data_IF_973938581061
#
_entry.id   IF_973938581061
#
_cell.length_a   1.000
_cell.length_b   1.000
_cell.length_c   1.000
_cell.angle_alpha   90.00
_cell.angle_beta   90.00
_cell.angle_gamma   90.00
#
_symmetry.space_group_name_H-M   'P 1'
#
loop_
_entity.id
_entity.type
_entity.pdbx_description
1 polymer ?
#
# COMPACT_ATOMS: atom_id res chain seq x y z
N UNK A 1 -67.05 13.24 27.80
CA UNK A 1 -66.17 13.97 29.27
C UNK A 1 -64.85 15.06 28.64
N UNK A 2 -65.70 15.82 27.97
CA UNK A 2 -65.96 17.42 28.51
C UNK A 2 -64.46 17.86 28.96
N UNK A 3 -63.84 19.56 28.61
CA UNK A 3 -64.60 20.56 27.88
C UNK A 3 -63.40 21.31 28.14
N UNK A 4 -63.42 22.16 26.65
CA UNK A 4 -62.55 23.36 27.15
C UNK A 4 -63.66 24.88 28.12
N UNK A 5 -62.67 25.41 28.58
CA UNK A 5 -62.68 27.17 28.06
C UNK A 5 -61.37 27.64 28.31
N UNK A 6 -61.21 28.51 27.62
CA UNK A 6 -60.38 29.65 27.45
C UNK A 6 -60.66 30.49 29.11
N UNK A 7 -60.03 31.31 29.25
CA UNK A 7 -59.59 32.81 29.80
C UNK A 7 -58.66 34.12 29.54
N UNK A 8 -58.90 34.80 29.15
CA UNK A 8 -57.90 35.77 28.88
C UNK A 8 -57.52 36.84 30.17
N UNK A 9 -56.68 37.62 30.57
CA UNK A 9 -56.44 39.49 30.61
C UNK A 9 -55.09 39.65 30.97
N UNK A 10 -54.44 40.72 30.47
CA UNK A 10 -54.62 41.73 29.88
C UNK A 10 -54.27 42.75 31.00
N UNK A 11 -53.60 43.81 30.77
CA UNK A 11 -53.06 45.04 31.65
C UNK A 11 -51.86 45.05 31.61
N UNK A 12 -50.42 45.91 31.65
CA UNK A 12 -50.58 47.39 30.93
C UNK A 12 -48.66 47.56 30.98
N UNK A 13 -48.46 48.16 30.06
CA UNK A 13 -47.77 49.65 30.46
C UNK A 13 -47.32 49.80 28.83
N UNK A 14 -47.82 51.06 28.46
CA UNK A 14 -47.41 51.99 27.22
C UNK A 14 -46.04 52.79 27.62
N UNK A 15 -44.87 52.50 26.69
CA UNK A 15 -44.95 53.36 25.55
C UNK A 15 -44.04 54.62 26.34
N UNK A 16 -42.83 55.49 25.78
CA UNK A 16 -42.77 56.40 25.27
C UNK A 16 -41.31 56.43 24.30
N UNK A 17 -41.07 56.85 23.16
CA UNK A 17 -39.86 56.83 22.33
C UNK A 17 -39.13 58.52 22.68
N UNK A 18 -38.13 58.22 22.18
CA UNK A 18 -37.27 59.52 22.03
C UNK A 18 -36.26 59.35 21.18
N UNK A 19 -36.24 59.55 19.54
CA UNK A 19 -35.24 60.01 18.62
C UNK A 19 -34.22 60.63 19.34
N UNK A 20 -33.15 60.41 18.27
CA UNK A 20 -31.56 60.83 18.39
C UNK A 20 -30.39 60.12 17.38
N UNK A 21 -30.44 61.28 16.03
CA UNK A 21 -29.25 61.12 14.91
C UNK A 21 -27.71 61.72 15.66
N UNK A 22 -27.14 61.10 15.11
CA UNK A 22 -25.91 61.17 14.27
C UNK A 22 -24.90 60.71 14.59
N UNK A 23 -24.46 60.77 13.63
CA UNK A 23 -23.00 60.29 13.50
C UNK A 23 -21.83 58.88 13.39
N UNK A 24 -21.29 58.54 12.17
CA UNK A 24 -20.08 57.40 12.54
C UNK A 24 -18.81 57.85 12.68
N UNK A 25 -17.85 56.64 12.57
CA UNK A 25 -17.29 55.51 12.58
C UNK A 25 -16.53 55.02 13.51
N UNK A 26 -16.56 53.94 13.81
CA UNK A 26 -14.77 53.20 14.09
C UNK A 26 -15.29 51.94 13.89
N UNK A 27 -14.18 51.07 13.15
CA UNK A 27 -13.73 50.14 13.44
C UNK A 27 -13.33 48.87 14.15
N UNK A 28 -13.83 47.55 14.33
CA UNK A 28 -13.19 46.48 14.90
C UNK A 28 -12.91 44.95 14.33
N UNK A 29 -11.71 45.01 14.32
CA UNK A 29 -11.73 43.83 13.79
C UNK A 29 -12.09 42.72 14.65
N UNK A 30 -12.53 41.67 14.23
CA UNK A 30 -12.90 40.23 14.90
C UNK A 30 -11.28 39.41 14.59
N UNK A 31 -10.72 38.84 15.44
CA UNK A 31 -9.37 38.62 15.65
C UNK A 31 -9.60 36.94 15.17
N UNK A 32 -8.52 36.86 14.63
CA UNK A 32 -8.47 34.94 14.14
C UNK A 32 -7.62 34.27 14.97
N UNK A 33 -8.51 34.41 15.85
CA UNK A 33 -7.96 33.54 17.12
C UNK A 33 -8.33 32.15 17.47
N UNK A 34 -9.76 32.20 17.12
CA UNK A 34 -11.24 31.22 17.60
C UNK A 34 -10.73 30.25 16.51
N UNK A 35 -10.47 30.02 14.95
CA UNK A 35 -10.17 28.97 14.37
C UNK A 35 -8.95 28.05 14.31
N UNK A 36 -8.53 28.44 15.06
CA UNK A 36 -7.03 27.94 15.11
C UNK A 36 -7.36 26.87 16.17
N UNK A 37 -8.11 27.26 17.39
CA UNK A 37 -8.30 26.09 18.57
C UNK A 37 -9.17 24.92 17.79
N UNK A 38 -10.23 24.92 16.73
CA UNK A 38 -11.05 24.24 16.50
C UNK A 38 -10.19 23.27 15.67
N UNK A 39 -8.92 23.70 14.89
CA UNK A 39 -7.87 22.26 14.15
C UNK A 39 -7.16 21.86 14.83
N UNK A 40 -7.06 22.44 16.17
CA UNK A 40 -6.25 21.29 16.91
C UNK A 40 -6.70 20.57 17.70
N UNK A 41 -7.83 20.51 18.11
CA UNK A 41 -8.92 19.76 18.77
C UNK A 41 -9.45 18.64 17.99
N UNK A 42 -9.39 18.90 16.64
CA UNK A 42 -9.63 18.10 15.71
C UNK A 42 -8.48 17.06 15.44
N UNK A 43 -7.37 17.27 15.07
CA UNK A 43 -6.16 16.59 15.23
C UNK A 43 -5.45 15.57 16.79
N UNK A 44 -6.05 16.14 18.01
CA UNK A 44 -5.92 15.58 19.19
C UNK A 44 -6.98 14.36 19.24
N UNK A 45 -8.10 14.43 18.47
CA UNK A 45 -8.87 13.37 18.86
C UNK A 45 -8.75 11.94 17.50
N UNK A 46 -7.88 12.63 16.57
CA UNK A 46 -7.90 11.47 15.96
C UNK A 46 -6.49 10.37 16.17
N UNK A 47 -5.60 11.00 17.41
CA UNK A 47 -4.33 10.44 17.61
C UNK A 47 -5.03 9.30 18.46
N UNK A 48 -5.93 9.92 19.50
CA UNK A 48 -6.31 9.04 20.73
C UNK A 48 -6.94 7.90 19.92
N UNK A 49 -7.92 7.28 18.97
CA UNK A 49 -7.95 6.47 18.17
C UNK A 49 -7.11 5.09 17.88
N UNK A 50 -5.71 5.85 18.25
CA UNK A 50 -4.58 4.89 17.60
C UNK A 50 -3.99 4.30 19.10
N UNK A 51 -4.80 4.11 20.15
CA UNK A 51 -4.60 3.08 21.11
C UNK A 51 -6.02 1.97 20.32
N UNK A 52 -5.92 1.41 19.26
CA UNK A 52 -6.46 -0.09 18.84
C UNK A 52 -5.52 -0.71 19.49
N UNK A 53 -6.59 -1.57 20.60
CA UNK A 53 -6.45 -2.64 21.41
C UNK A 53 -5.49 -3.60 20.07
N UNK A 54 -4.28 -3.38 20.25
CA UNK A 54 -3.33 -4.30 19.27
C UNK A 54 -4.27 -6.01 19.40
N UNK A 55 -4.73 -6.59 18.57
CA UNK A 55 -5.75 -7.63 18.87
C UNK A 55 -5.09 -9.06 19.50
N UNK A 56 -5.09 -9.38 20.82
CA UNK A 56 -4.60 -10.41 21.19
C UNK A 56 -4.16 -11.34 20.58
N UNK A 57 -2.81 -11.74 20.61
CA UNK A 57 -2.42 -12.91 19.94
C UNK A 57 -3.38 -14.27 20.96
N UNK A 58 -4.27 -15.50 19.62
CA UNK A 58 -4.80 -16.36 20.20
C UNK A 58 -4.28 -17.07 21.39
N UNK A 59 -4.73 -17.19 22.58
CA UNK A 59 -3.66 -17.97 23.28
C UNK A 59 -4.90 -19.15 23.70
N UNK A 60 -4.72 -20.53 23.05
CA UNK A 60 -3.32 -20.82 22.96
C UNK A 60 -3.45 -20.81 20.72
N UNK A 61 -2.39 -20.61 20.58
CA UNK A 61 -1.83 -20.32 19.56
C UNK A 61 -2.40 -21.54 17.83
N UNK A 62 -3.27 -21.43 17.50
CA UNK A 62 -3.32 -22.58 16.29
C UNK A 62 -2.19 -22.36 14.77
N UNK A 63 -1.94 -23.35 14.36
CA UNK A 63 -1.39 -22.97 12.87
C UNK A 63 -2.41 -22.32 12.09
N UNK A 64 -3.46 -22.33 11.63
CA UNK A 64 -4.62 -21.47 11.18
C UNK A 64 -4.51 -20.26 11.36
N UNK A 65 -4.90 -19.93 12.69
CA UNK A 65 -4.47 -18.24 13.07
C UNK A 65 -3.39 -17.75 13.19
N UNK A 66 -2.05 -18.61 12.90
CA UNK A 66 -0.71 -18.53 12.83
C UNK A 66 -0.74 -17.89 11.21
N UNK A 67 -0.90 -18.49 10.73
CA UNK A 67 -1.40 -18.31 9.32
C UNK A 67 -1.97 -17.28 8.47
N UNK A 68 -3.10 -17.27 8.82
CA UNK A 68 -3.86 -15.76 8.90
C UNK A 68 -3.51 -14.57 9.44
N UNK A 69 -2.96 -15.03 10.24
CA UNK A 69 -2.16 -13.29 11.31
C UNK A 69 -0.91 -12.88 10.02
N UNK A 70 -0.14 -14.07 9.70
CA UNK A 70 0.67 -13.83 8.73
C UNK A 70 0.69 -12.73 7.24
N UNK A 71 -0.38 -13.76 7.03
CA UNK A 71 -1.20 -13.07 5.57
C UNK A 71 -2.22 -11.97 5.34
N UNK A 72 -2.36 -11.20 6.85
CA UNK A 72 -3.37 -10.16 7.17
C UNK A 72 -2.19 -9.30 7.56
N UNK A 73 -1.12 -9.15 7.34
CA UNK A 73 -0.60 -7.90 8.36
C UNK A 73 -0.93 -6.63 7.64
N UNK A 74 -1.28 -5.85 8.81
CA UNK A 74 -2.02 -4.33 8.49
C UNK A 74 -0.97 -3.44 7.70
N UNK A 75 0.16 -3.29 8.09
CA UNK A 75 1.49 -2.43 7.26
C UNK A 75 1.84 -3.11 5.92
N UNK A 76 2.01 -4.53 5.50
CA UNK A 76 1.50 -5.01 4.53
C UNK A 76 0.60 -4.62 2.86
N UNK A 77 -0.68 -5.08 4.18
CA UNK A 77 -2.11 -4.79 3.19
C UNK A 77 -1.81 -3.54 2.70
N UNK A 78 -2.00 -2.57 3.49
CA UNK A 78 -1.82 -0.88 3.30
C UNK A 78 -0.82 -0.77 2.20
N UNK A 79 0.80 -1.31 2.15
CA UNK A 79 1.05 -0.69 1.02
C UNK A 79 1.29 -1.66 0.03
N UNK A 80 0.14 -2.61 -0.23
CA UNK A 80 -0.29 -3.50 -1.45
C UNK A 80 -1.32 -3.02 -1.75
N UNK A 81 -2.54 -1.97 -0.87
CA UNK A 81 -3.33 -1.83 -1.72
C UNK A 81 -3.40 -0.18 -2.10
N UNK A 82 -1.97 0.40 -1.89
CA UNK A 82 -1.50 1.73 -2.41
C UNK A 82 -1.10 1.28 -3.60
N UNK A 83 -0.12 0.47 -3.68
CA UNK A 83 0.43 0.20 -5.03
C UNK A 83 -0.78 -0.21 -5.94
N UNK A 84 -1.64 -1.36 -5.78
CA UNK A 84 -2.71 -1.45 -6.68
C UNK A 84 -3.78 -0.18 -6.76
N UNK A 85 -3.79 0.92 -5.90
CA UNK A 85 -4.91 1.57 -6.59
C UNK A 85 -4.02 2.61 -7.10
N UNK A 86 -3.04 2.67 -6.76
CA UNK A 86 -1.86 4.00 -7.90
C UNK A 86 -1.97 2.94 -9.55
N UNK A 87 -1.84 1.75 -9.70
CA UNK A 87 -1.45 0.93 -10.36
C UNK A 87 -2.99 1.37 -11.46
N UNK A 88 -3.93 1.11 -10.81
CA UNK A 88 -5.53 1.67 -11.17
C UNK A 88 -5.73 2.76 -11.87
N UNK A 89 -5.58 3.38 -10.94
CA UNK A 89 -5.39 5.33 -11.44
C UNK A 89 -4.40 5.57 -12.62
N UNK A 90 -3.70 4.54 -13.13
CA UNK A 90 -2.77 4.43 -14.20
C UNK A 90 -3.32 4.29 -15.16
N UNK A 91 -4.17 2.86 -15.38
CA UNK A 91 -5.12 2.09 -16.04
C UNK A 91 -6.11 3.56 -16.55
N UNK A 92 -6.92 3.74 -15.58
CA UNK A 92 -7.75 4.89 -15.73
C UNK A 92 -6.97 6.45 -16.44
N UNK A 93 -6.20 6.86 -16.07
CA UNK A 93 -5.41 7.57 -16.58
C UNK A 93 -5.41 7.39 -18.55
N UNK A 94 -5.20 5.73 -18.77
CA UNK A 94 -4.80 5.83 -20.14
C UNK A 94 -6.10 5.58 -20.50
N UNK A 95 -7.41 5.49 -20.23
CA UNK A 95 -8.69 5.52 -21.14
C UNK A 95 -8.86 6.75 -21.86
N UNK A 96 -8.32 7.75 -21.24
CA UNK A 96 -8.99 9.84 -21.43
C UNK A 96 -8.03 9.80 -22.68
N UNK A 97 -7.78 8.70 -23.52
CA UNK A 97 -6.98 8.78 -24.90
C UNK A 97 -7.71 9.55 -25.97
N UNK A 98 -9.16 9.90 -26.05
CA UNK A 98 -10.04 10.08 -26.73
C UNK A 98 -10.82 11.68 -26.05
N UNK A 99 -9.87 12.34 -25.28
CA UNK A 99 -10.81 13.21 -24.11
C UNK A 99 -10.90 14.69 -24.86
N UNK A 100 -11.53 15.25 -24.80
CA UNK A 100 -11.83 16.55 -25.30
C UNK A 100 -11.39 17.49 -24.13
N UNK A 101 -11.18 18.44 -24.23
CA UNK A 101 -10.28 19.05 -23.32
C UNK A 101 -10.92 20.74 -23.39
N UNK A 102 -11.45 21.13 -22.62
CA UNK A 102 -12.45 22.43 -22.42
C UNK A 102 -11.15 23.44 -21.77
N UNK A 103 -10.77 24.15 -22.40
CA UNK A 103 -10.47 25.56 -22.09
C UNK A 103 -10.53 26.88 -21.68
N UNK A 104 -10.44 27.86 -20.41
CA UNK A 104 -10.99 29.30 -20.87
C UNK A 104 -9.45 30.13 -21.24
N UNK A 105 -9.34 30.57 -22.39
CA UNK A 105 -8.14 31.11 -22.59
C UNK A 105 -8.64 33.01 -22.17
N UNK A 106 -7.45 33.10 -21.06
CA UNK A 106 -7.82 34.82 -20.73
C UNK A 106 -6.46 35.43 -20.94
N UNK A 107 -6.27 36.40 -21.94
CA UNK A 107 -5.40 37.18 -22.41
C UNK A 107 -5.38 38.26 -22.63
N UNK A 108 -5.17 39.24 -20.90
CA UNK A 108 -5.31 40.08 -21.00
C UNK A 108 -3.70 41.31 -21.56
N UNK A 109 -3.98 42.04 -22.69
CA UNK A 109 -3.12 42.66 -23.20
C UNK A 109 -3.03 44.06 -23.77
N UNK A 110 -2.44 44.86 -23.49
CA UNK A 110 -2.07 46.31 -24.73
C UNK A 110 -1.13 46.01 -25.46
N UNK A 111 -1.41 47.34 -26.80
CA UNK A 111 -0.41 47.03 -27.39
C UNK A 111 -0.42 48.56 -27.72
N UNK A 112 0.67 48.95 -28.13
CA UNK A 112 1.22 50.46 -29.11
C UNK A 112 1.19 50.64 -30.19
N UNK A 113 0.16 50.95 -31.09
CA UNK A 113 -0.16 50.40 -32.07
C UNK A 113 0.83 51.48 -33.27
N UNK A 114 1.57 52.47 -32.86
CA UNK A 114 2.87 53.06 -33.22
C UNK A 114 2.69 53.85 -34.65
N UNK A 115 1.55 54.59 -34.89
CA UNK A 115 1.24 55.30 -35.84
C UNK A 115 1.65 56.86 -35.50
N UNK A 116 2.14 57.51 -36.24
CA UNK A 116 3.00 58.59 -36.80
C UNK A 116 1.91 60.08 -36.51
N UNK A 117 0.75 59.48 -35.80
CA UNK A 117 -0.43 60.65 -35.38
C UNK A 117 -1.08 60.38 -34.19
N UNK A 118 -1.11 59.26 -33.47
CA UNK A 118 -1.53 58.90 -32.30
C UNK A 118 -0.90 57.81 -31.19
N UNK A 119 0.52 58.23 -30.76
CA UNK A 119 0.94 57.20 -29.58
C UNK A 119 0.18 57.63 -28.11
N UNK A 120 -0.13 55.98 -28.01
CA UNK A 120 -0.69 55.54 -26.93
C UNK A 120 -1.07 53.95 -26.79
N UNK A 121 -1.01 53.47 -25.64
CA UNK A 121 -1.00 51.68 -25.26
C UNK A 121 -2.73 52.04 -25.25
N UNK A 122 -2.79 50.85 -26.45
CA UNK A 122 -4.53 50.68 -26.57
C UNK A 122 -4.67 49.77 -25.82
N UNK A 123 -6.03 49.02 -25.41
CA UNK A 123 -6.35 47.53 -25.20
C UNK A 123 -6.26 46.72 -25.86
N UNK A 124 -5.88 45.37 -26.11
CA UNK A 124 -5.92 44.40 -27.13
C UNK A 124 -6.04 42.62 -26.31
N UNK A 125 -6.71 43.06 -25.80
CA UNK A 125 -6.93 42.15 -24.60
C UNK A 125 -8.07 41.00 -25.67
N UNK A 126 -7.90 39.95 -25.09
CA UNK A 126 -8.92 38.42 -25.77
C UNK A 126 -8.95 37.53 -24.49
N UNK A 127 -10.34 37.44 -24.58
CA UNK A 127 -11.44 35.72 -23.88
C UNK A 127 -11.53 34.85 -24.67
N UNK A 128 -11.68 33.72 -24.56
CA UNK A 128 -12.53 32.76 -25.31
C UNK A 128 -11.90 31.18 -24.80
N UNK A 129 -13.06 30.79 -25.07
CA UNK A 129 -12.89 29.09 -25.10
C UNK A 129 -12.27 28.00 -26.08
N UNK A 130 -11.04 27.61 -25.86
CA UNK A 130 -10.52 25.98 -26.62
C UNK A 130 -11.43 24.80 -26.33
N UNK A 131 -11.53 24.25 -27.33
CA UNK A 131 -11.81 22.82 -27.49
C UNK A 131 -11.06 22.14 -28.03
N UNK A 132 -10.14 21.19 -27.64
CA UNK A 132 -9.04 20.42 -28.24
C UNK A 132 -8.81 18.95 -27.87
N UNK A 133 -9.54 17.96 -29.34
CA UNK A 133 -9.57 16.83 -29.58
C UNK A 133 -8.45 15.99 -30.03
N UNK A 134 -8.51 14.59 -29.55
CA UNK A 134 -7.89 13.92 -30.43
C UNK A 134 -8.01 13.16 -31.40
N UNK A 135 -8.32 13.31 -32.55
CA UNK A 135 -8.99 12.06 -33.31
C UNK A 135 -8.08 11.75 -33.80
N UNK A 136 -6.64 11.30 -33.60
CA UNK A 136 -6.54 10.12 -33.69
C UNK A 136 -4.69 10.01 -33.70
N UNK A 137 -4.53 9.21 -32.49
CA UNK A 137 -3.18 8.42 -31.97
C UNK A 137 -2.07 7.39 -32.32
N UNK A 138 -2.78 6.90 -33.68
CA UNK A 138 -2.09 5.57 -34.28
C UNK A 138 -2.05 4.53 -33.71
N UNK A 139 -2.85 4.29 -32.32
CA UNK A 139 -2.25 3.22 -31.21
C UNK A 139 -2.05 3.40 -30.19
N UNK A 140 -0.94 4.57 -30.10
CA UNK A 140 -0.40 5.11 -29.13
C UNK A 140 -1.18 4.61 -27.85
N UNK A 141 -2.67 5.29 -27.63
CA UNK A 141 -3.17 5.29 -26.15
C UNK A 141 -3.28 3.63 -25.77
N UNK A 142 -4.03 3.25 -27.15
CA UNK A 142 -4.26 1.75 -27.41
C UNK A 142 -2.85 1.12 -26.35
N UNK A 143 -1.74 1.05 -26.71
CA UNK A 143 -0.57 0.76 -26.20
C UNK A 143 -0.22 1.01 -24.73
N UNK A 144 -0.63 2.43 -24.66
CA UNK A 144 -0.30 3.01 -22.55
C UNK A 144 -1.09 1.98 -22.08
N UNK A 145 -2.82 1.96 -22.87
CA UNK A 145 -3.47 1.12 -22.29
C UNK A 145 -3.37 -0.29 -21.49
N UNK A 146 -2.32 -1.09 -22.84
CA UNK A 146 -2.14 -2.22 -22.39
C UNK A 146 -0.69 -2.42 -21.48
N UNK A 147 0.15 -1.37 -21.63
CA UNK A 147 1.19 -1.54 -20.73
C UNK A 147 0.95 -1.29 -19.43
N UNK A 148 -0.44 -0.72 -19.54
CA UNK A 148 -1.08 -0.31 -18.00
C UNK A 148 -1.44 -1.25 -17.34
N UNK A 149 -1.90 -1.91 -17.83
CA UNK A 149 -3.06 -3.08 -17.28
C UNK A 149 -2.15 -4.53 -17.43
N UNK A 150 -1.34 -4.55 -17.99
CA UNK A 150 -0.60 -5.83 -17.84
C UNK A 150 0.50 -5.26 -16.32
N UNK A 151 0.72 -4.25 -16.55
CA UNK A 151 1.41 -3.76 -14.71
C UNK A 151 0.48 -4.01 -13.87
N UNK A 152 -0.65 -3.95 -14.04
CA UNK A 152 -1.44 -3.68 -13.01
C UNK A 152 -1.46 -5.14 -13.11
N UNK A 153 -1.83 -6.06 -13.67
CA UNK A 153 -1.99 -7.63 -13.57
C UNK A 153 -0.74 -8.01 -12.47
N UNK A 154 0.57 -7.64 -13.36
CA UNK A 154 1.87 -8.19 -12.40
C UNK A 154 1.56 -7.56 -11.41
N UNK A 155 1.26 -6.01 -10.32
CA UNK A 155 1.36 -5.94 -9.25
C UNK A 155 0.30 -7.07 -8.55
N UNK A 156 -0.90 -7.11 -8.80
CA UNK A 156 -1.73 -8.23 -8.58
C UNK A 156 -1.29 -9.40 -7.91
N UNK A 157 -0.85 -10.21 -9.40
CA UNK A 157 -0.34 -11.42 -9.08
C UNK A 157 1.76 -11.34 -8.11
N UNK A 158 1.96 -10.38 -8.04
CA UNK A 158 2.97 -10.17 -7.30
C UNK A 158 2.68 -10.12 -5.27
N UNK A 159 1.67 -9.88 -5.17
CA UNK A 159 1.48 -9.83 -4.36
C UNK A 159 0.21 -11.36 -3.65
N UNK A 160 -0.27 -11.86 -4.69
CA UNK A 160 -0.59 -13.18 -4.06
C UNK A 160 0.59 -14.01 -4.09
N UNK A 161 1.16 -13.97 -4.75
CA UNK A 161 3.02 -14.03 -4.58
C UNK A 161 3.35 -14.66 -3.10
N UNK A 162 3.50 -13.04 -2.63
CA UNK A 162 3.97 -12.86 -1.51
C UNK A 162 3.73 -13.39 -0.33
N UNK A 163 1.59 -13.35 -0.23
CA UNK A 163 0.73 -13.67 0.49
C UNK A 163 1.09 -15.47 1.08
N UNK A 164 1.08 -16.21 -0.70
CA UNK A 164 1.69 -17.52 -0.28
C UNK A 164 2.96 -18.02 0.51
N UNK A 165 4.27 -16.89 -0.12
CA UNK A 165 5.23 -17.22 0.42
C UNK A 165 4.95 -17.24 2.05
N UNK A 166 4.56 -15.85 2.58
CA UNK A 166 4.28 -15.81 4.20
C UNK A 166 3.87 -16.68 4.66
N UNK A 167 2.58 -17.13 3.82
CA UNK A 167 1.87 -18.59 4.38
C UNK A 167 2.50 -19.42 5.03
N UNK A 168 3.82 -19.87 4.00
CA UNK A 168 4.50 -21.12 4.01
C UNK A 168 5.65 -20.85 5.23
N UNK A 169 6.10 -19.73 5.05
CA UNK A 169 6.94 -19.05 5.92
C UNK A 169 6.58 -19.71 7.62
N UNK A 170 5.38 -18.26 7.87
CA UNK A 170 4.66 -19.20 9.20
C UNK A 170 4.18 -20.38 9.16
N UNK A 171 4.07 -21.08 8.66
CA UNK A 171 3.73 -22.79 8.78
C UNK A 171 4.84 -23.12 9.20
N UNK A 172 6.15 -23.33 8.55
CA UNK A 172 7.30 -23.36 8.74
C UNK A 172 8.01 -23.13 10.44
N UNK A 173 7.81 -21.84 10.46
CA UNK A 173 8.11 -21.50 11.60
C UNK A 173 7.38 -21.75 13.08
N UNK A 174 5.98 -22.46 12.85
CA UNK A 174 5.17 -23.21 13.43
C UNK A 174 5.56 -24.11 13.83
N UNK A 175 5.73 -24.92 12.84
CA UNK A 175 6.57 -26.65 13.13
C UNK A 175 7.54 -26.20 14.22
N UNK A 176 8.83 -25.68 13.66
CA UNK A 176 9.82 -25.41 14.02
C UNK A 176 9.84 -25.09 15.61
N UNK A 177 8.65 -24.23 16.03
CA UNK A 177 8.44 -24.32 17.38
C UNK A 177 8.21 -25.66 18.15
N UNK A 178 7.51 -26.33 17.60
CA UNK A 178 6.48 -27.24 17.86
C UNK A 178 7.66 -28.81 18.26
N UNK A 179 8.49 -28.34 17.40
CA UNK A 179 9.92 -29.30 17.04
C UNK A 179 10.95 -29.18 18.39
N UNK A 180 11.13 -27.45 18.61
CA UNK A 180 11.94 -27.45 19.64
C UNK A 180 11.32 -27.33 21.05
N UNK A 181 9.98 -27.50 21.20
CA UNK A 181 9.12 -28.08 22.61
C UNK A 181 9.25 -29.36 22.48
N UNK A 182 9.02 -30.49 22.02
CA UNK A 182 9.29 -31.56 21.62
C UNK A 182 10.96 -32.38 22.04
N UNK A 183 11.79 -31.31 21.71
CA UNK A 183 13.17 -31.64 21.62
C UNK A 183 13.77 -31.09 23.41
N UNK A 184 13.00 -29.98 23.58
CA UNK A 184 13.47 -29.08 24.83
C UNK A 184 12.88 -30.94 26.12
N UNK A 185 11.47 -31.41 25.64
CA UNK A 185 10.95 -32.24 26.89
C UNK A 185 11.83 -33.19 26.81
N UNK A 186 12.37 -33.88 25.63
CA UNK A 186 13.51 -34.95 25.54
C UNK A 186 14.35 -34.91 26.37
N UNK A 187 15.27 -33.44 26.51
CA UNK A 187 16.61 -32.98 27.11
C UNK A 187 15.98 -32.67 28.44
N UNK A 188 15.12 -32.50 28.69
CA UNK A 188 14.33 -32.15 30.25
C UNK A 188 14.30 -33.49 30.71
N UNK A 189 14.01 -34.74 30.07
CA UNK A 189 13.73 -36.17 30.71
C UNK A 189 15.03 -36.35 31.22
N UNK A 190 15.91 -36.55 30.02
CA UNK A 190 17.37 -37.04 29.92
C UNK A 190 18.06 -36.39 31.22
N UNK A 191 18.03 -34.94 31.08
CA UNK A 191 18.50 -34.55 32.75
C UNK A 191 18.05 -34.71 33.93
N UNK A 192 16.85 -34.91 34.13
CA UNK A 192 16.34 -35.37 35.20
C UNK A 192 16.69 -36.88 35.90
N UNK A 193 16.56 -37.59 34.90
CA UNK A 193 17.23 -39.19 34.87
C UNK A 193 18.84 -39.21 35.06
N UNK A 194 19.45 -38.55 34.72
CA UNK A 194 21.19 -38.15 35.22
C UNK A 194 21.38 -37.62 36.32
N UNK A 195 20.30 -36.90 36.47
CA UNK A 195 20.24 -36.45 38.47
C UNK A 195 19.59 -37.54 38.81
N UNK A 196 18.85 -38.08 39.05
CA UNK A 196 18.62 -39.11 39.57
C UNK A 196 19.60 -40.39 40.10
N UNK A 197 20.39 -40.81 39.00
CA UNK A 197 21.17 -41.53 39.01
C UNK A 197 22.46 -40.87 39.84
N UNK A 198 22.76 -39.47 39.77
CA UNK A 198 23.90 -39.58 40.64
C UNK A 198 23.54 -39.35 41.94
N UNK A 199 22.35 -38.86 42.10
CA UNK A 199 21.61 -38.75 43.66
C UNK A 199 22.07 -40.08 44.07
N UNK A 200 21.23 -41.20 43.43
CA UNK A 200 21.42 -42.57 44.08
C UNK A 200 22.70 -42.46 44.26
N UNK A 201 23.57 -42.70 42.93
CA UNK A 201 25.24 -43.08 43.32
C UNK A 201 25.27 -42.39 44.35
N UNK A 202 25.47 -41.73 45.07
CA UNK A 202 26.30 -40.74 46.01
C UNK A 202 25.36 -41.27 47.58
N UNK A 203 23.77 -41.38 47.29
CA UNK A 203 23.52 -41.75 48.73
C UNK A 203 23.98 -42.82 49.02
N UNK A 204 24.16 -44.19 48.06
CA UNK A 204 24.67 -45.42 47.80
C UNK A 204 25.85 -45.72 48.17
N UNK A 205 26.56 -44.37 48.08
CA UNK A 205 28.39 -44.58 48.29
C UNK A 205 28.27 -44.37 49.95
N UNK A 206 27.60 -43.34 50.43
CA UNK A 206 27.30 -42.82 52.03
C UNK A 206 26.99 -43.44 53.12
N UNK A 207 26.14 -44.37 52.31
CA UNK A 207 25.14 -45.18 53.29
C UNK A 207 26.13 -47.20 53.31
N UNK A 208 26.51 -47.17 51.80
CA UNK A 208 26.92 -48.98 51.37
C UNK A 208 28.26 -48.95 51.20
N UNK A 209 28.93 -47.99 50.57
CA UNK A 209 30.04 -47.95 50.35
C UNK A 209 30.16 -48.59 48.62
N UNK A 210 28.74 -48.94 48.21
CA UNK A 210 28.48 -49.54 46.99
C UNK A 210 29.20 -48.97 45.43
N UNK A 211 29.56 -47.69 45.89
CA UNK A 211 30.10 -47.31 44.14
C UNK A 211 31.41 -46.55 44.87
N UNK A 212 32.15 -46.70 43.84
CA UNK A 212 33.69 -45.69 43.97
C UNK A 212 33.58 -44.57 44.28
N UNK A 213 34.60 -43.64 44.15
CA UNK A 213 34.85 -42.05 44.38
C UNK A 213 34.26 -41.58 42.96
N UNK A 214 35.14 -42.16 42.02
CA UNK A 214 35.03 -41.93 40.62
C UNK A 214 34.22 -42.33 39.81
N UNK A 215 33.37 -43.34 40.17
CA UNK A 215 32.07 -43.76 39.76
C UNK A 215 30.86 -42.35 39.78
N UNK A 216 31.26 -42.14 41.24
CA UNK A 216 30.16 -41.04 41.45
C UNK A 216 30.29 -39.91 40.93
N UNK A 217 31.84 -39.27 40.78
CA UNK A 217 32.12 -38.35 40.19
C UNK A 217 31.74 -38.78 38.36
N UNK A 218 31.99 -39.80 37.87
CA UNK A 218 31.40 -39.98 36.28
C UNK A 218 30.03 -39.68 36.28
N UNK A 219 28.91 -40.11 37.41
CA UNK A 219 27.48 -39.79 36.79
C UNK A 219 27.57 -38.15 37.00
N UNK A 220 27.87 -37.65 38.38
CA UNK A 220 28.10 -36.60 38.21
C UNK A 220 28.52 -35.30 36.77
N UNK A 221 29.13 -35.43 36.55
CA UNK A 221 29.44 -35.58 35.03
C UNK A 221 28.76 -35.44 33.99
N UNK A 222 28.33 -36.63 33.69
CA UNK A 222 27.05 -36.81 32.93
C UNK A 222 25.83 -35.90 33.19
N UNK A 223 25.53 -36.00 34.48
CA UNK A 223 24.69 -35.11 34.99
C UNK A 223 24.78 -33.35 34.40
N UNK A 224 25.89 -32.64 34.71
CA UNK A 224 26.20 -31.82 34.18
C UNK A 224 26.72 -31.62 32.63
N UNK A 225 26.84 -32.65 32.00
CA UNK A 225 26.70 -32.75 30.42
C UNK A 225 25.05 -32.66 29.84
N UNK A 226 24.24 -33.55 30.53
CA UNK A 226 22.90 -33.10 29.91
C UNK A 226 22.36 -31.94 30.58
N UNK A 227 22.47 -31.30 31.45
CA UNK A 227 22.20 -29.89 32.21
C UNK A 227 22.39 -29.02 31.38
N UNK A 228 23.84 -28.90 30.85
CA UNK A 228 24.14 -27.65 29.58
C UNK A 228 23.37 -28.14 28.40
N UNK A 229 23.09 -29.05 27.81
CA UNK A 229 22.11 -29.81 26.83
C UNK A 229 20.80 -29.02 27.03
N UNK A 230 20.42 -29.25 28.03
CA UNK A 230 18.97 -29.07 28.77
C UNK A 230 18.90 -26.83 28.66
N UNK A 231 20.11 -26.60 28.88
CA UNK A 231 19.61 -25.29 28.76
C UNK A 231 19.94 -24.53 27.53
N UNK A 232 20.85 -25.56 26.29
CA UNK A 232 21.15 -25.31 24.66
C UNK A 232 19.58 -25.23 24.24
N UNK A 233 18.77 -26.55 24.72
CA UNK A 233 17.33 -26.73 24.21
C UNK A 233 16.17 -25.50 24.63
N UNK A 234 16.51 -24.95 25.74
CA UNK A 234 15.47 -23.72 26.60
C UNK A 234 15.80 -22.57 25.94
N UNK A 235 17.26 -22.31 25.06
CA UNK A 235 17.68 -21.30 24.23
C UNK A 235 17.24 -21.59 22.85
N UNK A 236 17.00 -22.72 22.40
CA UNK A 236 16.72 -22.95 20.94
C UNK A 236 14.96 -22.62 21.08
N UNK A 237 14.68 -23.13 21.95
CA UNK A 237 13.20 -23.10 22.29
C UNK A 237 12.64 -21.48 22.00
N UNK A 238 13.08 -20.74 22.87
CA UNK A 238 12.64 -19.12 22.89
C UNK A 238 13.16 -18.62 21.53
N UNK A 239 14.44 -19.10 21.02
CA UNK A 239 14.56 -18.48 19.50
C UNK A 239 13.59 -18.51 18.56
N UNK A 240 12.94 -20.01 18.16
CA UNK A 240 11.64 -20.97 17.74
C UNK A 240 10.60 -19.82 17.49
N UNK A 241 10.45 -19.66 19.03
CA UNK A 241 9.31 -18.83 19.05
C UNK A 241 9.43 -17.28 18.92
N UNK A 242 10.88 -16.77 19.34
CA UNK A 242 11.04 -15.42 18.44
C UNK A 242 11.19 -15.09 17.05
N UNK A 243 11.44 -16.53 16.46
CA UNK A 243 11.23 -15.94 14.82
C UNK A 243 10.00 -16.42 15.00
N UNK A 244 8.88 -17.36 14.79
CA UNK A 244 7.52 -17.20 14.38
C UNK A 244 6.99 -15.89 15.18
N UNK A 245 7.33 -15.16 16.04
CA UNK A 245 6.43 -13.73 16.23
C UNK A 245 7.34 -13.07 14.90
N UNK A 246 8.21 -12.57 14.86
CA UNK A 246 8.84 -11.95 12.89
C UNK A 246 7.88 -12.50 11.84
N UNK A 247 7.87 -13.68 11.43
CA UNK A 247 7.53 -14.35 10.83
C UNK A 247 5.60 -14.15 10.87
N UNK A 248 4.79 -13.82 11.62
CA UNK A 248 3.66 -13.19 11.97
C UNK A 248 3.42 -12.03 12.06
N UNK A 249 4.69 -10.97 11.90
CA UNK A 249 4.55 -9.68 11.94
C UNK A 249 4.22 -8.96 13.14
N UNK A 250 4.66 -9.75 14.39
CA UNK A 250 4.06 -9.32 15.68
C UNK A 250 5.70 -9.11 16.71
N UNK A 251 6.62 -9.05 16.36
CA UNK A 251 7.60 -9.13 17.31
C UNK A 251 7.86 -9.04 18.69
N UNK A 252 6.67 -8.23 19.50
CA UNK A 252 6.38 -7.87 20.54
C UNK A 252 5.84 -8.72 21.23
N UNK A 253 5.26 -9.47 20.87
CA UNK A 253 3.95 -10.54 21.27
C UNK A 253 4.25 -11.58 20.91
N UNK A 254 4.06 -12.90 21.73
CA UNK A 254 4.51 -14.27 21.30
C UNK A 254 3.49 -15.16 22.33
N UNK A 255 3.28 -16.31 21.93
CA UNK A 255 2.20 -17.10 22.45
C UNK A 255 2.62 -17.75 23.28
N UNK A 256 2.17 -17.98 24.20
CA UNK A 256 2.90 -18.87 25.75
C UNK A 256 2.57 -20.36 25.13
N UNK A 257 1.68 -20.58 24.54
CA UNK A 257 1.14 -22.08 24.00
C UNK A 257 0.60 -22.46 22.57
N UNK A 258 1.24 -23.27 22.21
CA UNK A 258 0.94 -23.93 20.80
C UNK A 258 -0.04 -25.63 20.60
N UNK A 259 -1.28 -25.10 20.06
CA UNK A 259 -1.97 -26.25 19.68
C UNK A 259 -1.42 -27.15 18.60
N UNK A 260 -0.64 -28.15 18.88
CA UNK A 260 -0.21 -29.63 17.65
C UNK A 260 -1.60 -29.38 16.84
N UNK A 261 -1.45 -29.37 15.42
CA UNK A 261 -2.17 -29.83 14.54
C UNK A 261 -2.57 -31.34 14.31
N UNK A 262 -3.80 -31.56 14.21
CA UNK A 262 -3.95 -32.80 13.44
C UNK A 262 -3.57 -32.73 12.32
N UNK A 263 -2.32 -33.94 12.07
CA UNK A 263 -1.63 -34.50 10.59
C UNK A 263 -2.16 -35.46 10.43
N UNK A 264 -3.33 -36.36 11.00
CA UNK A 264 -3.73 -37.67 10.48
C UNK A 264 -4.30 -37.58 9.18
N UNK A 265 -4.75 -36.99 8.26
CA UNK A 265 -5.27 -36.78 6.97
C UNK A 265 -4.32 -36.42 6.17
N UNK A 266 -3.41 -36.40 6.64
CA UNK A 266 -2.19 -35.89 5.99
C UNK A 266 -1.04 -37.28 5.45
N UNK A 267 -1.02 -38.12 6.82
CA UNK A 267 -0.19 -39.19 6.76
C UNK A 267 0.13 -40.74 5.74
N UNK A 268 -1.50 -40.62 5.02
CA UNK A 268 -1.70 -41.36 4.23
C UNK A 268 -2.04 -41.06 2.74
N UNK A 269 -1.90 -39.90 2.67
CA UNK A 269 -2.11 -39.26 1.42
C UNK A 269 -1.06 -39.20 0.29
N UNK A 270 -1.35 -40.29 -0.07
CA UNK A 270 -0.53 -39.94 -1.22
C UNK A 270 0.18 -38.67 -1.86
N UNK A 271 1.23 -38.56 -1.99
CA UNK A 271 2.28 -37.38 -2.88
C UNK A 271 1.68 -37.82 -4.83
N UNK A 272 1.08 -36.75 -5.40
CA UNK A 272 0.86 -36.62 -6.59
C UNK A 272 2.09 -37.20 -7.36
N UNK A 273 1.98 -37.64 -8.54
CA UNK A 273 3.01 -37.96 -9.02
C UNK A 273 3.71 -36.15 -10.19
N UNK A 274 4.65 -36.44 -10.22
CA UNK A 274 5.71 -35.11 -10.68
C UNK A 274 5.18 -34.56 -11.78
N UNK A 275 4.74 -35.30 -12.86
CA UNK A 275 4.27 -34.93 -13.59
C UNK A 275 3.02 -34.04 -13.59
N UNK A 276 2.09 -34.55 -12.72
CA UNK A 276 0.80 -33.90 -12.10
C UNK A 276 0.85 -32.40 -11.86
N UNK A 277 2.19 -32.68 -10.59
CA UNK A 277 2.43 -31.24 -9.81
C UNK A 277 3.13 -30.66 -10.83
N UNK A 278 4.10 -30.62 -11.55
CA UNK A 278 4.49 -29.88 -12.77
C UNK A 278 3.50 -28.74 -13.53
N UNK A 279 2.82 -29.27 -14.07
CA UNK A 279 1.48 -29.28 -14.86
C UNK A 279 0.37 -27.84 -13.79
N UNK A 280 0.28 -28.74 -12.57
CA UNK A 280 -0.26 -27.51 -11.90
C UNK A 280 0.25 -26.39 -11.86
N UNK A 281 1.74 -26.75 -11.31
CA UNK A 281 2.62 -25.45 -10.97
C UNK A 281 2.62 -24.29 -12.07
N UNK A 282 2.60 -24.97 -13.39
CA UNK A 282 2.77 -24.07 -14.31
C UNK A 282 1.57 -23.34 -14.58
N UNK A 283 0.49 -23.87 -14.29
CA UNK A 283 -0.24 -22.75 -14.42
C UNK A 283 -1.46 -22.15 -13.36
N UNK A 284 -0.97 -22.50 -12.05
CA UNK A 284 -1.39 -22.35 -11.24
C UNK A 284 -0.29 -20.88 -10.39
N UNK A 285 1.12 -20.99 -10.12
CA UNK A 285 1.85 -20.74 -9.44
C UNK A 285 1.79 -19.37 -9.73
N UNK A 286 1.66 -18.39 -8.44
CA UNK A 286 1.53 -17.10 -8.74
C UNK A 286 2.85 -16.33 -8.78
N UNK A 287 4.15 -16.70 -8.34
CA UNK A 287 5.64 -16.18 -8.87
C UNK A 287 5.53 -16.32 -10.52
N UNK A 288 5.04 -17.31 -11.05
CA UNK A 288 5.07 -17.81 -12.88
C UNK A 288 4.44 -16.81 -13.05
N UNK A 289 2.41 -16.49 -12.86
CA UNK A 289 2.12 -15.53 -13.05
C UNK A 289 2.53 -14.13 -13.02
N UNK A 290 2.77 -13.59 -12.01
CA UNK A 290 3.72 -12.44 -11.68
C UNK A 290 4.97 -12.37 -12.98
N UNK A 291 5.84 -13.60 -12.91
CA UNK A 291 6.61 -13.23 -14.04
C UNK A 291 6.33 -13.22 -15.67
N UNK A 292 5.09 -13.60 -15.79
CA UNK A 292 4.80 -13.85 -17.57
C UNK A 292 3.82 -12.27 -17.75
N UNK A 293 3.44 -11.80 -16.53
CA UNK A 293 2.62 -10.52 -16.30
C UNK A 293 3.64 -9.45 -16.47
N UNK A 294 4.88 -9.78 -16.02
CA UNK A 294 6.13 -8.64 -16.31
C UNK A 294 6.87 -8.82 -17.56
N UNK A 295 7.17 -10.13 -18.22
CA UNK A 295 7.46 -10.28 -19.52
C UNK A 295 6.35 -9.44 -20.35
N UNK A 296 4.99 -9.55 -20.07
CA UNK A 296 3.75 -8.88 -20.87
C UNK A 296 4.16 -7.61 -20.88
N UNK A 297 4.25 -6.75 -20.00
CA UNK A 297 4.83 -5.40 -19.56
C UNK A 297 5.64 -4.99 -20.27
N UNK A 298 7.30 -5.74 -20.70
CA UNK A 298 8.00 -5.79 -21.07
C UNK A 298 7.64 -5.39 -22.52
N UNK A 299 7.18 -6.22 -23.20
CA UNK A 299 6.79 -6.71 -24.55
C UNK A 299 5.97 -5.50 -24.93
N UNK A 300 4.37 -5.00 -23.99
CA UNK A 300 3.46 -4.16 -24.32
C UNK A 300 4.81 -2.57 -24.18
N UNK A 301 5.50 -2.43 -23.21
CA UNK A 301 6.42 -1.44 -23.69
C UNK A 301 7.20 -0.79 -24.54
N UNK A 302 7.81 -2.06 -25.14
CA UNK A 302 8.70 -1.96 -26.22
C UNK A 302 7.34 -1.71 -27.84
N UNK A 303 6.37 -2.34 -27.28
CA UNK A 303 5.92 -2.11 -28.41
C UNK A 303 5.26 -0.47 -28.64
N UNK A 304 5.01 -0.02 -27.79
CA UNK A 304 4.41 1.46 -27.12
C UNK A 304 5.57 2.68 -27.86
N UNK A 305 7.14 1.78 -27.17
CA UNK A 305 8.30 2.27 -27.61
C UNK A 305 8.15 2.82 -29.39
N UNK A 306 7.68 1.52 -29.79
CA UNK A 306 7.33 1.93 -31.54
C UNK A 306 6.60 2.60 -32.13
N UNK A 307 5.84 3.00 -31.40
CA UNK A 307 3.95 3.44 -31.80
C UNK A 307 4.48 4.57 -31.26
N UNK A 308 5.55 5.71 -30.57
CA UNK A 308 5.54 6.91 -29.89
C UNK A 308 6.29 7.72 -31.13
N UNK A 309 6.77 7.34 -32.23
CA UNK A 309 7.00 8.07 -32.92
C UNK A 309 5.93 7.84 -34.53
N UNK A 310 5.02 7.59 -33.76
CA UNK A 310 3.87 7.84 -34.79
C UNK A 310 2.99 8.69 -35.12
N UNK A 311 2.45 9.42 -36.16
CA UNK A 311 1.87 11.20 -36.57
C UNK A 311 0.36 11.19 -34.73
N UNK A 312 0.18 11.72 -34.73
CA UNK A 312 -0.85 12.02 -34.26
C UNK A 312 -1.94 13.33 -34.34
N UNK A 313 -2.92 13.14 -34.82
CA UNK A 313 -4.13 14.20 -35.44
C UNK A 313 -4.60 14.69 -34.04
N UNK A 314 -5.16 16.07 -34.15
CA UNK A 314 -5.47 17.00 -33.04
C UNK A 314 -6.75 17.56 -33.81
N UNK A 315 -7.95 17.76 -33.91
CA UNK A 315 -8.60 18.60 -34.01
C UNK A 315 -8.66 20.00 -32.94
N UNK A 316 -8.73 21.31 -32.71
CA UNK A 316 -8.89 22.60 -32.05
C UNK A 316 -9.83 23.17 -32.65
N UNK A 317 -11.04 24.05 -31.10
CA UNK A 317 -12.31 24.90 -31.92
C UNK A 317 -11.65 25.81 -30.99
N UNK A 318 -11.87 27.21 -31.53
CA UNK A 318 -11.34 28.16 -30.39
C UNK A 318 -12.47 29.19 -30.90
N UNK A 319 -13.36 29.50 -29.72
CA UNK A 319 -14.23 30.90 -29.49
C UNK A 319 -14.09 32.01 -29.48
N UNK A 320 -13.12 32.76 -30.14
CA UNK A 320 -12.84 33.88 -28.63
C UNK A 320 -13.15 35.33 -29.10
N UNK A 321 -12.99 36.24 -27.94
CA UNK A 321 -13.71 37.74 -28.12
C UNK A 321 -12.39 38.58 -28.09
N UNK A 322 -12.28 40.01 -28.81
CA UNK A 322 -11.03 40.79 -28.64
C UNK A 322 -11.96 41.53 -28.07
N UNK A 323 -11.15 42.59 -27.31
CA UNK A 323 -11.59 44.10 -26.93
C UNK A 323 -11.55 45.01 -28.17
N UNK A 324 -10.75 44.87 -29.35
CA UNK A 324 -10.48 45.60 -30.50
C UNK A 324 -10.79 44.81 -31.40
N UNK A 325 -11.72 44.94 -32.05
CA UNK A 325 -12.01 44.32 -33.97
C UNK A 325 -11.43 45.03 -34.93
N UNK A 326 -10.36 45.40 -34.80
CA UNK A 326 -9.53 46.14 -36.20
C UNK A 326 -9.00 45.25 -36.77
N UNK A 327 -9.26 45.75 -38.48
CA UNK A 327 -8.71 44.67 -39.56
C UNK A 327 -9.47 42.98 -39.66
N UNK A 328 -9.07 42.74 -41.06
CA UNK A 328 -10.24 41.17 -41.46
C UNK A 328 -8.91 40.01 -41.17
N UNK A 329 -8.37 40.30 -39.76
CA UNK A 329 -7.36 39.19 -39.65
C UNK A 329 -7.76 38.86 -37.90
N UNK A 330 -8.65 38.77 -37.35
CA UNK A 330 -8.85 38.43 -36.28
C UNK A 330 -10.10 37.60 -36.65
N UNK A 331 -10.00 36.19 -36.05
CA UNK A 331 -11.13 35.05 -36.19
C UNK A 331 -12.20 34.66 -35.23
N UNK A 332 -13.22 35.33 -34.92
CA UNK A 332 -13.77 34.90 -33.57
C UNK A 332 -14.10 33.31 -33.62
N UNK A 333 -13.83 32.81 -34.94
CA UNK A 333 -14.25 31.49 -34.52
C UNK A 333 -12.82 30.81 -35.26
N UNK A 334 -12.47 29.66 -34.71
CA UNK A 334 -11.68 29.10 -35.61
C UNK A 334 -11.68 27.23 -35.50
N UNK A 335 -11.54 26.64 -36.24
CA UNK A 335 -11.12 25.69 -36.34
C UNK A 335 -9.72 25.20 -36.98
N UNK A 336 -8.87 24.34 -35.91
CA UNK A 336 -7.85 23.60 -36.97
C UNK A 336 -7.57 22.62 -36.82
N UNK A 337 -7.34 21.84 -37.71
CA UNK A 337 -6.82 20.40 -37.77
C UNK A 337 -5.03 20.24 -37.85
N UNK A 338 -5.24 19.69 -36.79
CA UNK A 338 -3.39 19.41 -36.59
C UNK A 338 -3.14 18.17 -36.83
N UNK A 339 -2.17 17.93 -37.88
CA UNK A 339 -1.29 16.56 -38.16
C UNK A 339 0.47 16.94 -37.74
N UNK A 340 0.55 16.31 -36.52
CA UNK A 340 1.71 16.16 -35.89
C UNK A 340 2.85 15.11 -36.35
N UNK A 341 3.74 15.08 -37.40
CA UNK A 341 4.37 13.69 -37.30
C UNK A 341 5.76 14.26 -37.01
N UNK A 342 6.29 13.12 -36.51
CA UNK A 342 8.01 13.57 -35.56
C UNK A 342 8.56 12.43 -36.78
N UNK A 343 9.53 14.04 -37.70
CA UNK A 343 10.65 13.32 -38.28
C UNK A 343 11.95 13.09 -37.67
N UNK A 344 13.08 13.61 -36.72
CA UNK A 344 13.34 13.31 -36.23
C UNK A 344 13.56 13.49 -34.28
N UNK A 345 13.59 12.70 -33.78
CA UNK A 345 13.58 12.51 -32.44
C UNK A 345 15.48 12.56 -31.66
N UNK A 346 15.88 13.16 -31.25
CA UNK A 346 17.55 12.90 -30.90
C UNK A 346 17.44 11.45 -29.20
N UNK A 347 16.14 11.72 -28.72
CA UNK A 347 16.13 10.46 -27.94
C UNK A 347 16.26 8.59 -28.85
N UNK A 348 15.78 8.67 -30.20
CA UNK A 348 15.88 8.04 -30.56
C UNK A 348 16.77 7.07 -31.12
N UNK A 349 18.18 7.61 -31.40
CA UNK A 349 19.21 7.19 -31.30
C UNK A 349 20.27 7.17 -30.44
N UNK A 350 19.77 7.09 -29.04
CA UNK A 350 20.41 6.88 -27.16
C UNK A 350 19.59 5.67 -27.50
N UNK A 351 18.36 5.44 -28.01
CA UNK A 351 17.79 4.36 -27.29
C UNK A 351 18.09 2.91 -28.59
N UNK A 352 18.12 3.02 -29.99
CA UNK A 352 19.08 2.17 -30.86
C UNK A 352 20.31 1.44 -30.07
N UNK A 353 21.25 2.43 -29.66
CA UNK A 353 22.20 2.03 -28.69
C UNK A 353 22.13 1.53 -27.29
N UNK A 354 21.09 1.49 -26.81
CA UNK A 354 20.87 0.48 -25.62
C UNK A 354 20.09 -0.64 -26.24
N UNK A 355 19.69 -0.90 -27.41
CA UNK A 355 18.61 -2.17 -27.48
C UNK A 355 20.28 -3.01 -27.96
N UNK A 356 20.98 -2.18 -29.23
CA UNK A 356 22.07 -3.13 -29.40
C UNK A 356 22.88 -3.87 -28.70
N UNK A 357 23.00 -2.73 -27.31
CA UNK A 357 23.79 -3.43 -26.38
C UNK A 357 22.82 -4.49 -25.23
N UNK A 358 22.08 -4.37 -25.32
CA UNK A 358 21.74 -5.66 -24.70
C UNK A 358 20.93 -6.80 -25.61
N UNK A 359 21.17 -6.55 -26.52
CA UNK A 359 21.24 -7.75 -27.59
C UNK A 359 22.64 -8.36 -27.36
N UNK A 360 23.86 -7.88 -26.78
CA UNK A 360 25.08 -8.15 -26.55
C UNK A 360 25.39 -9.21 -25.50
N UNK A 361 24.38 -9.50 -24.59
CA UNK A 361 24.17 -9.74 -23.29
C UNK A 361 23.39 -11.27 -23.54
#
# INVERSE_FOLDING_TARGET
MSDFPNTSADASRRVDALSGSADAPYGRRLSGISRRVAIFSALVLLVSQANAQSPAIPEPLTLVAAMTIAREQPLLQLHHRATIELAEARVAATQVGFDYRIGLVLEPRTADKGSALTSGLVSDGRYGLSLTTTLSDFGQSESRHLVASAQLASEKATFHALQDTRHIVAMERFFSVLLADLHFYAQDEKMTMAFLRFKRARERRERFEAYSMVEVQAKESDYQAQRVRRLQSDLARRRTRHHLAVAMGWPNSRSRDLVRPNLADYNDRPVPDYQVLLSEVLHTNPMLKAARARVETATQSLLLSQRVNRPRLTGELLLQHYDQFTGFSRDRVRALLQLRVPLVSRESHVRLAHIERAAHL
#
